data_IF_082320259695
#
_entry.id   IF_082320259695
#
_cell.length_a   1.000
_cell.length_b   1.000
_cell.length_c   1.000
_cell.angle_alpha   90.00
_cell.angle_beta   90.00
_cell.angle_gamma   90.00
#
_symmetry.space_group_name_H-M   'P 1'
#
loop_
_entity.id
_entity.type
_entity.pdbx_description
1 polymer ?
#
# COMPACT_ATOMS: atom_id res chain seq x y z
N UNK A 1 17.90 8.15 -3.93
CA UNK A 1 17.49 7.24 -3.74
C UNK A 1 15.94 7.19 -3.10
N UNK A 2 15.98 8.07 -2.22
CA UNK A 2 14.34 8.45 -1.60
C UNK A 2 13.13 8.76 -2.62
N UNK A 3 13.59 10.06 -3.38
CA UNK A 3 12.96 10.15 -4.67
C UNK A 3 12.55 8.83 -5.75
N UNK A 4 13.49 7.84 -5.88
CA UNK A 4 13.40 7.03 -6.74
C UNK A 4 12.01 5.96 -5.92
N UNK A 5 12.31 5.57 -5.27
CA UNK A 5 10.87 4.70 -4.03
C UNK A 5 9.76 5.19 -4.52
N UNK A 6 9.44 6.36 -3.97
CA UNK A 6 8.47 7.26 -3.81
C UNK A 6 8.05 7.44 -5.61
N UNK A 7 8.77 7.75 -6.20
CA UNK A 7 8.30 7.68 -7.94
C UNK A 7 7.68 5.77 -7.98
N UNK A 8 8.35 5.33 -7.95
CA UNK A 8 8.20 3.88 -8.40
C UNK A 8 6.60 3.75 -7.92
N UNK A 9 7.17 4.13 -6.39
CA UNK A 9 5.61 3.61 -5.21
C UNK A 9 3.99 4.78 -6.38
N UNK A 10 4.22 5.96 -6.35
CA UNK A 10 3.46 6.17 -7.13
C UNK A 10 3.26 5.75 -8.43
N UNK A 11 3.81 5.30 -9.78
CA UNK A 11 3.53 4.57 -10.75
C UNK A 11 2.82 3.09 -10.29
N UNK A 12 3.17 2.78 -9.44
CA UNK A 12 2.43 1.40 -9.21
C UNK A 12 1.02 1.80 -8.46
N UNK A 13 1.16 2.69 -7.88
CA UNK A 13 -0.56 3.28 -7.39
C UNK A 13 -1.50 3.58 -8.36
N UNK A 14 -0.62 4.45 -9.57
CA UNK A 14 -1.25 4.80 -10.66
C UNK A 14 -2.25 3.66 -11.71
N UNK A 15 -1.75 2.33 -11.68
CA UNK A 15 -2.38 1.75 -12.06
C UNK A 15 -3.67 0.92 -11.33
N UNK A 16 -4.86 0.84 -11.57
CA UNK A 16 -5.85 0.34 -10.94
C UNK A 16 -5.45 -1.31 -10.60
N UNK A 17 -5.39 -1.63 -11.09
CA UNK A 17 -5.15 -3.41 -10.82
C UNK A 17 -4.12 -4.01 -9.90
N UNK A 18 -2.85 -3.07 -10.32
CA UNK A 18 -2.22 -3.39 -8.84
C UNK A 18 -2.06 -2.28 -7.63
N UNK A 19 -2.83 -1.66 -7.72
CA UNK A 19 -3.87 -0.37 -6.44
C UNK A 19 -4.15 -1.48 -6.21
N UNK A 20 -5.09 -2.15 -6.09
CA UNK A 20 -6.23 -3.47 -5.69
C UNK A 20 -5.53 -4.19 -5.18
N UNK A 21 -4.58 -4.95 -5.78
CA UNK A 21 -3.63 -5.56 -5.47
C UNK A 21 -2.92 -5.56 -4.01
N UNK A 22 -2.43 -4.28 -4.18
CA UNK A 22 -1.74 -3.43 -2.77
C UNK A 22 -2.35 -3.95 -1.60
N UNK A 23 -3.56 -2.95 -2.18
CA UNK A 23 -4.07 -2.44 -0.85
C UNK A 23 -4.71 -3.94 -0.46
N UNK A 24 -5.07 -5.05 -0.87
CA UNK A 24 -5.23 -6.15 -0.24
C UNK A 24 -4.17 -6.84 0.59
N UNK A 25 -3.40 -6.61 -0.32
CA UNK A 25 -2.35 -7.40 0.27
C UNK A 25 -1.64 -6.76 1.84
N UNK A 26 -1.74 -5.47 1.96
CA UNK A 26 -1.71 -4.21 3.31
C UNK A 26 -3.01 -4.12 3.89
N UNK A 27 -3.76 -4.30 3.45
CA UNK A 27 -5.29 -4.47 4.09
C UNK A 27 -5.24 -6.03 5.41
N UNK A 28 -4.83 -6.50 5.78
CA UNK A 28 -4.62 -7.48 6.66
C UNK A 28 -3.98 -6.62 7.64
N UNK A 29 -2.69 -6.22 7.47
CA UNK A 29 -1.93 -5.31 8.17
C UNK A 29 -2.13 -4.14 8.86
N UNK A 30 -2.53 -3.47 8.35
CA UNK A 30 -3.94 -2.22 8.38
C UNK A 30 -4.96 -2.53 9.88
N UNK A 31 -5.77 -3.89 9.34
CA UNK A 31 -6.12 -4.27 10.00
C UNK A 31 -5.89 -4.61 11.28
N UNK A 32 -4.57 -5.46 11.26
CA UNK A 32 -3.81 -5.79 12.89
C UNK A 32 -3.85 -4.54 13.88
N UNK A 33 -2.93 -3.71 13.35
CA UNK A 33 -2.56 -2.11 13.82
C UNK A 33 -3.36 -1.20 14.02
N UNK A 34 -4.77 -1.34 13.36
CA UNK A 34 -6.29 -0.38 14.26
C UNK A 34 -6.72 -1.68 15.27
N UNK A 35 -6.60 -2.34 14.84
CA UNK A 35 -7.99 -3.12 15.91
C UNK A 35 -6.62 -3.85 17.39
N UNK A 36 -5.88 -2.93 17.59
CA UNK A 36 -5.05 -3.29 18.23
C UNK A 36 -5.31 -2.16 19.44
N UNK A 37 -6.31 -1.24 19.14
CA UNK A 37 -6.36 -0.23 19.95
C UNK A 37 -7.68 -0.21 20.50
N UNK A 38 -8.13 -1.72 20.36
CA UNK A 38 -9.48 -1.65 21.06
C UNK A 38 -9.66 -2.47 22.61
#
# INVERSE_FOLDING_TARGET
MKNIIIRLIRQTMSDPVKREKVINAVKPYISKYTNKKK
#
